data_IF_782371495805
#
_entry.id   IF_782371495805
#
_cell.length_a   1.000
_cell.length_b   1.000
_cell.length_c   1.000
_cell.angle_alpha   90.00
_cell.angle_beta   90.00
_cell.angle_gamma   90.00
#
_symmetry.space_group_name_H-M   'P 1'
#
loop_
_entity.id
_entity.type
_entity.pdbx_description
1 polymer ?
#
# COMPACT_ATOMS: atom_id res chain seq x y z
N UNK A 1 9.86 9.80 12.33
CA UNK A 1 10.36 10.22 11.16
C UNK A 1 9.73 10.69 10.04
N UNK A 2 10.13 12.19 10.09
CA UNK A 2 9.30 12.99 9.02
C UNK A 2 10.21 12.58 7.68
N UNK A 3 9.64 11.55 6.61
CA UNK A 3 10.12 11.07 5.62
C UNK A 3 9.33 12.33 4.33
N UNK A 4 9.87 13.85 3.95
CA UNK A 4 9.49 14.67 3.22
C UNK A 4 9.15 14.70 1.98
N UNK A 5 9.85 13.87 1.66
CA UNK A 5 10.34 14.18 -0.21
C UNK A 5 9.14 12.09 -1.25
N UNK A 6 8.48 12.61 -1.63
CA UNK A 6 7.56 11.37 -2.40
C UNK A 6 8.87 11.12 -3.78
N UNK A 7 9.24 9.61 -4.11
CA UNK A 7 10.41 9.58 -4.47
C UNK A 7 10.32 9.22 -6.43
N UNK A 8 8.80 8.98 -6.08
CA UNK A 8 8.02 9.14 -7.98
C UNK A 8 7.58 9.87 -8.58
N UNK A 9 8.08 10.07 -9.57
CA UNK A 9 7.14 10.78 -10.29
C UNK A 9 6.05 10.22 -11.21
N UNK A 10 4.89 10.41 -10.99
CA UNK A 10 3.17 9.85 -11.49
C UNK A 10 2.97 9.98 -12.97
N UNK A 11 3.05 8.84 -13.43
CA UNK A 11 2.42 9.33 -14.94
C UNK A 11 1.24 8.35 -14.67
N UNK A 12 0.12 9.35 -14.74
CA UNK A 12 -1.45 8.58 -15.25
C UNK A 12 -1.26 9.26 -16.56
N UNK A 13 -2.54 8.47 -17.38
CA UNK A 13 -3.18 8.92 -19.01
C UNK A 13 -4.18 8.58 -18.98
N UNK A 14 -4.94 7.91 -17.97
CA UNK A 14 -6.23 7.68 -17.78
C UNK A 14 -6.93 8.01 -16.42
N UNK A 15 -8.35 8.49 -16.48
CA UNK A 15 -8.72 8.11 -15.06
C UNK A 15 -9.81 7.78 -15.24
N UNK A 16 -9.89 6.49 -14.61
CA UNK A 16 -11.05 5.17 -14.38
C UNK A 16 -11.69 5.40 -13.28
N UNK A 17 -13.18 5.48 -13.66
CA UNK A 17 -14.19 6.14 -12.59
C UNK A 17 -15.06 4.88 -12.67
N UNK A 18 -15.43 4.03 -11.13
CA UNK A 18 -16.33 3.18 -10.98
C UNK A 18 -17.26 3.69 -10.32
N UNK A 19 -18.44 3.74 -10.36
CA UNK A 19 -19.24 4.25 -9.68
C UNK A 19 -20.76 3.05 -9.73
N UNK A 20 -20.73 2.99 -8.05
CA UNK A 20 -21.37 1.71 -7.44
C UNK A 20 -22.66 2.22 -7.02
N UNK A 21 -22.74 3.64 -6.78
CA UNK A 21 -24.38 4.73 -6.41
C UNK A 21 -25.40 4.02 -7.59
N UNK A 22 -26.68 4.46 -6.71
CA UNK A 22 -27.52 3.96 -7.47
C UNK A 22 -27.77 5.07 -8.07
N UNK A 23 -29.15 5.32 -9.25
CA UNK A 23 -29.40 6.70 -10.15
C UNK A 23 -30.28 7.12 -9.09
N UNK A 24 -30.84 7.05 -8.12
CA UNK A 24 -31.66 7.36 -6.92
C UNK A 24 -30.69 8.32 -5.87
N UNK A 25 -29.60 8.16 -6.29
CA UNK A 25 -28.36 8.81 -5.17
C UNK A 25 -27.51 9.64 -5.36
N UNK A 26 -26.84 10.61 -4.64
CA UNK A 26 -25.83 11.72 -5.14
C UNK A 26 -24.78 11.16 -6.34
N UNK A 27 -25.29 12.12 -7.86
CA UNK A 27 -24.95 11.51 -8.64
C UNK A 27 -22.76 12.12 -8.36
N UNK A 28 -22.32 12.22 -7.75
CA UNK A 28 -20.70 12.57 -7.45
C UNK A 28 -19.74 12.09 -8.16
N UNK A 29 -20.19 10.92 -9.21
CA UNK A 29 -18.73 10.21 -9.89
C UNK A 29 -19.34 10.99 -11.59
N UNK A 30 -20.61 11.44 -11.34
CA UNK A 30 -20.68 11.66 -12.70
C UNK A 30 -20.47 13.22 -12.97
N UNK A 31 -20.44 13.98 -11.61
CA UNK A 31 -19.81 15.48 -11.32
C UNK A 31 -18.18 15.73 -11.32
N UNK A 32 -17.80 14.78 -11.20
CA UNK A 32 -16.36 14.24 -11.21
C UNK A 32 -15.86 14.72 -12.81
N UNK A 33 -16.82 13.63 -13.63
CA UNK A 33 -16.77 13.42 -15.07
C UNK A 33 -17.03 14.36 -15.86
N UNK A 34 -17.82 14.92 -15.12
CA UNK A 34 -17.98 16.70 -16.30
C UNK A 34 -17.23 17.82 -15.20
N UNK A 35 -16.34 17.48 -14.43
CA UNK A 35 -15.44 18.98 -13.72
C UNK A 35 -14.49 18.48 -14.45
N UNK A 36 -14.26 16.94 -14.65
CA UNK A 36 -12.83 16.61 -15.69
C UNK A 36 -13.01 17.26 -17.28
N UNK A 37 -13.91 17.19 -17.86
CA UNK A 37 -14.32 17.53 -19.18
C UNK A 37 -14.21 18.83 -18.83
N UNK A 38 -14.76 19.32 -18.02
CA UNK A 38 -14.51 21.06 -18.25
C UNK A 38 -13.49 22.05 -17.47
N UNK A 39 -12.68 21.02 -16.83
CA UNK A 39 -11.41 21.18 -16.82
C UNK A 39 -10.04 20.91 -17.85
N UNK A 40 -10.51 20.60 -19.50
CA UNK A 40 -10.10 20.23 -20.30
C UNK A 40 -9.28 18.97 -20.13
N UNK A 41 -9.06 18.28 -19.47
CA UNK A 41 -8.75 16.71 -19.11
C UNK A 41 -9.79 15.73 -20.96
N UNK A 42 -8.54 15.29 -21.54
CA UNK A 42 -9.15 14.47 -22.64
C UNK A 42 -10.04 13.98 -22.48
N UNK A 43 -11.39 13.81 -22.87
CA UNK A 43 -12.46 13.25 -23.00
C UNK A 43 -12.34 11.72 -22.83
N UNK A 44 -11.69 10.94 -24.02
CA UNK A 44 -10.91 9.56 -24.40
C UNK A 44 -10.37 9.22 -23.27
N UNK A 45 -9.86 10.09 -22.92
CA UNK A 45 -8.92 9.04 -21.10
C UNK A 45 -9.54 8.86 -19.96
N UNK A 46 -11.01 9.60 -20.52
CA UNK A 46 -12.21 9.09 -18.91
C UNK A 46 -12.54 8.23 -18.90
N UNK A 47 -12.71 7.21 -18.54
CA UNK A 47 -13.23 6.10 -18.28
C UNK A 47 -14.52 5.90 -17.48
N UNK A 48 -15.65 5.69 -17.81
CA UNK A 48 -16.50 6.04 -16.78
C UNK A 48 -17.35 4.39 -16.64
N UNK A 49 -17.48 3.68 -15.54
CA UNK A 49 -18.19 2.42 -15.76
C UNK A 49 -19.05 2.79 -14.24
N UNK A 50 -20.50 1.93 -14.82
CA UNK A 50 -21.55 2.01 -13.72
C UNK A 50 -21.51 0.49 -13.59
N UNK A 51 -21.80 0.42 -12.47
CA UNK A 51 -21.39 -0.73 -11.01
C UNK A 51 -22.41 -1.21 -10.89
N UNK A 52 -23.51 -2.42 -11.03
CA UNK A 52 -25.14 -2.36 -10.51
C UNK A 52 -24.94 -4.00 -9.29
N UNK A 53 -23.58 -4.75 -9.54
CA UNK A 53 -23.54 -5.55 -8.86
C UNK A 53 -22.10 -6.03 -8.81
N UNK A 54 -21.55 -7.30 -7.91
CA UNK A 54 -20.00 -7.48 -7.78
C UNK A 54 -19.29 -8.19 -8.62
N UNK A 55 -20.33 -8.71 -9.97
CA UNK A 55 -19.68 -9.60 -11.14
C UNK A 55 -19.09 -8.51 -12.10
N UNK A 56 -20.17 -7.31 -12.44
CA UNK A 56 -19.51 -6.08 -12.98
C UNK A 56 -18.78 -5.60 -12.54
N UNK A 57 -18.32 -5.57 -10.96
CA UNK A 57 -17.29 -4.96 -10.47
C UNK A 57 -16.14 -5.55 -10.92
N UNK A 58 -15.87 -7.30 -10.92
CA UNK A 58 -15.02 -7.99 -11.28
C UNK A 58 -14.68 -7.76 -12.72
N UNK A 59 -15.43 -7.91 -13.33
CA UNK A 59 -15.00 -7.64 -14.82
C UNK A 59 -14.68 -6.15 -15.08
N UNK A 60 -14.73 -5.42 -14.64
CA UNK A 60 -14.25 -3.84 -14.64
C UNK A 60 -12.50 -3.96 -14.18
N UNK A 61 -13.07 -4.16 -13.47
CA UNK A 61 -11.35 -4.35 -12.37
C UNK A 61 -10.31 -5.54 -13.20
N UNK A 62 -11.13 -6.62 -13.99
CA UNK A 62 -10.43 -7.73 -14.57
C UNK A 62 -9.81 -6.75 -15.98
N UNK A 63 -10.78 -5.97 -16.42
CA UNK A 63 -11.07 -5.41 -17.61
C UNK A 63 -9.29 -4.42 -17.48
N UNK A 64 -9.74 -3.66 -16.51
CA UNK A 64 -8.20 -2.36 -15.93
C UNK A 64 -7.19 -3.12 -16.15
N UNK A 65 -6.78 -4.36 -15.34
CA UNK A 65 -5.73 -5.46 -15.18
C UNK A 65 -5.38 -5.82 -16.32
N UNK A 66 -6.37 -6.13 -17.49
CA UNK A 66 -6.07 -6.70 -19.05
C UNK A 66 -5.20 -5.66 -19.26
N UNK A 67 -5.68 -4.34 -19.41
CA UNK A 67 -5.22 -3.54 -20.10
C UNK A 67 -3.83 -2.90 -19.67
N UNK A 68 -3.52 -3.05 -18.43
CA UNK A 68 -2.30 -2.34 -17.90
C UNK A 68 -1.38 -3.80 -17.93
N UNK A 69 -1.40 -4.91 -18.46
CA UNK A 69 -0.63 -5.77 -18.77
C UNK A 69 -0.50 -5.49 -20.16
N UNK A 70 -1.17 -5.51 -21.05
CA UNK A 70 -1.12 -5.85 -22.29
C UNK A 70 -0.36 -4.05 -22.91
N UNK A 71 -0.84 -3.07 -22.24
CA UNK A 71 -0.43 -1.58 -23.09
C UNK A 71 -0.10 -0.71 -22.19
N UNK A 72 0.49 -0.79 -20.54
CA UNK A 72 1.22 -0.27 -19.69
C UNK A 72 2.29 0.73 -20.29
N UNK A 73 2.18 0.83 -21.34
CA UNK A 73 3.10 2.22 -21.65
C UNK A 73 2.40 3.12 -21.68
N UNK A 74 1.39 2.78 -22.63
CA UNK A 74 -0.23 3.99 -22.93
C UNK A 74 -1.11 3.36 -22.07
N UNK A 75 -1.38 2.66 -21.45
CA UNK A 75 -3.14 2.69 -20.29
C UNK A 75 -2.45 2.41 -18.72
N UNK A 76 -2.01 3.99 -18.09
CA UNK A 76 -1.66 3.47 -17.02
C UNK A 76 -2.93 5.10 -15.88
N UNK A 77 -3.52 4.26 -15.64
CA UNK A 77 -5.17 4.07 -14.52
C UNK A 77 -4.48 5.08 -13.06
N UNK A 78 -5.66 5.97 -13.14
CA UNK A 78 -5.84 6.71 -11.53
C UNK A 78 -7.11 6.14 -11.77
N UNK A 79 -7.22 5.05 -10.16
CA UNK A 79 -8.72 4.52 -10.01
C UNK A 79 -9.25 5.47 -8.81
N UNK A 80 -10.69 6.40 -9.82
CA UNK A 80 -11.77 6.98 -8.77
C UNK A 80 -13.12 5.58 -8.25
N UNK A 81 -13.45 5.49 -7.39
CA UNK A 81 -14.19 4.59 -6.74
C UNK A 81 -15.20 5.84 -5.81
N UNK A 82 -16.19 5.68 -6.21
CA UNK A 82 -17.88 6.01 -5.86
C UNK A 82 -18.75 5.33 -5.08
N UNK A 83 -19.13 4.78 -3.83
CA UNK A 83 -19.75 3.71 -3.28
C UNK A 83 -20.18 3.87 -2.20
N UNK A 84 -20.87 3.10 -1.20
CA UNK A 84 -20.87 3.12 -0.29
C UNK A 84 -19.98 2.25 0.63
N UNK A 85 -19.81 2.41 2.17
CA UNK A 85 -19.16 1.65 2.71
C UNK A 85 -19.61 1.53 3.81
N UNK A 86 -18.73 0.31 4.48
CA UNK A 86 -18.89 0.07 5.90
C UNK A 86 -17.91 -0.38 6.52
N UNK A 87 -17.16 -0.74 7.70
CA UNK A 87 -16.25 -1.24 8.55
C UNK A 87 -15.98 -2.90 8.16
N UNK A 88 -16.42 -3.16 7.40
CA UNK A 88 -16.10 -4.52 6.67
C UNK A 88 -15.74 -4.81 4.77
N UNK A 89 -16.76 -3.95 4.48
CA UNK A 89 -16.98 -3.67 2.64
C UNK A 89 -17.14 -2.32 2.12
N UNK A 90 -16.84 -2.67 0.93
CA UNK A 90 -17.47 -1.78 0.10
C UNK A 90 -19.48 -2.17 -0.56
N UNK A 91 -20.13 -1.51 -0.91
CA UNK A 91 -21.39 -1.94 -0.76
C UNK A 91 -21.76 -1.11 -2.26
N UNK A 92 -22.28 -1.85 -2.95
CA UNK A 92 -22.88 -1.61 -4.11
C UNK A 92 -24.36 -1.57 -4.29
N UNK A 93 -24.75 -0.18 -4.68
CA UNK A 93 -26.07 -0.12 -3.95
C UNK A 93 -27.74 -0.46 -4.57
N UNK A 94 -27.38 -0.68 -5.87
CA UNK A 94 -28.15 -1.05 -7.16
C UNK A 94 -28.65 -2.01 -6.35
N UNK A 95 -28.44 -3.64 -5.90
CA UNK A 95 -28.48 -4.37 -6.07
C UNK A 95 -28.12 -5.17 -4.07
N UNK A 96 -27.88 -4.08 -3.82
CA UNK A 96 -27.41 -4.19 -1.98
C UNK A 96 -26.44 -5.20 -1.89
N UNK A 97 -24.93 -5.40 -2.97
CA UNK A 97 -24.22 -6.94 -2.46
C UNK A 97 -22.93 -5.65 -2.28
N UNK A 98 -21.84 -6.32 -1.40
CA UNK A 98 -21.37 -6.43 -0.78
C UNK A 98 -19.77 -7.22 -1.15
N UNK A 99 -18.84 -6.49 -1.17
CA UNK A 99 -17.37 -6.14 -1.36
C UNK A 99 -16.11 -6.49 -0.26
N UNK A 100 -15.81 -7.19 0.29
CA UNK A 100 -15.39 -7.65 1.07
C UNK A 100 -13.99 -6.45 0.91
N UNK A 101 -13.39 -5.75 1.66
CA UNK A 101 -11.95 -4.91 1.79
C UNK A 101 -11.23 -5.74 1.54
N UNK A 102 -10.37 -6.63 1.93
CA UNK A 102 -9.92 -8.04 1.70
C UNK A 102 -9.65 -8.54 0.13
N UNK A 103 -10.67 -8.92 -0.98
CA UNK A 103 -11.01 -8.70 -2.39
C UNK A 103 -10.30 -7.82 -3.09
N UNK A 104 -10.96 -6.31 -2.71
CA UNK A 104 -10.52 -5.10 -3.28
C UNK A 104 -8.52 -4.58 -3.18
N UNK A 105 -8.60 -5.15 -1.93
CA UNK A 105 -7.22 -4.91 -1.55
C UNK A 105 -6.41 -6.14 -2.85
N UNK A 106 -6.10 -7.22 -2.81
CA UNK A 106 -6.03 -8.06 -3.56
C UNK A 106 -5.70 -7.94 -4.86
N UNK A 107 -7.19 -7.27 -5.24
CA UNK A 107 -7.12 -6.54 -6.72
C UNK A 107 -6.62 -5.90 -7.19
N UNK A 108 -6.39 -4.82 -6.24
CA UNK A 108 -5.75 -3.63 -6.73
C UNK A 108 -3.87 -4.10 -6.53
N UNK A 109 -3.39 -4.83 -5.18
CA UNK A 109 -2.12 -5.73 -5.31
C UNK A 109 -1.45 -5.87 -6.51
N UNK A 110 -2.38 -6.54 -8.03
CA UNK A 110 -2.52 -7.12 -8.67
C UNK A 110 -2.22 -6.18 -9.90
N UNK A 111 -3.05 -4.84 -10.09
CA UNK A 111 -2.89 -3.96 -10.76
C UNK A 111 -1.30 -3.35 -10.97
N UNK A 112 -1.79 -2.86 -9.22
CA UNK A 112 -0.03 -1.74 -8.92
C UNK A 112 1.15 -2.93 -9.12
N UNK A 113 1.17 -4.38 -9.42
CA UNK A 113 2.54 -4.80 -9.25
C UNK A 113 2.68 -4.70 -10.99
N UNK A 114 1.60 -4.90 -11.61
CA UNK A 114 1.77 -4.90 -13.14
C UNK A 114 2.14 -2.90 -13.05
N UNK A 115 2.00 -2.40 -12.87
CA UNK A 115 2.48 -0.93 -12.79
C UNK A 115 3.53 -0.58 -12.16
N UNK A 116 4.61 -1.37 -11.87
CA UNK A 116 5.89 -1.34 -10.92
C UNK A 116 5.61 -0.44 -9.23
N UNK A 117 4.34 -0.55 -8.93
CA UNK A 117 4.02 -0.33 -8.12
C UNK A 117 4.22 1.74 -8.11
N UNK A 118 2.89 2.00 -9.26
CA UNK A 118 2.92 3.08 -9.51
C UNK A 118 1.37 3.67 -9.50
N UNK A 119 0.43 2.67 -9.05
CA UNK A 119 -1.16 2.80 -9.31
C UNK A 119 -0.97 3.76 -8.56
N UNK A 120 -2.00 4.90 -8.43
CA UNK A 120 -2.94 5.98 -7.94
C UNK A 120 -4.10 5.72 -7.54
N UNK A 121 -5.00 6.13 -6.70
CA UNK A 121 -6.25 5.76 -6.34
C UNK A 121 -7.03 6.81 -5.33
N UNK A 122 -7.94 7.34 -5.60
CA UNK A 122 -9.57 7.65 -4.99
C UNK A 122 -10.33 7.01 -4.31
N UNK A 123 -10.22 6.31 -3.58
CA UNK A 123 -11.64 5.64 -2.96
C UNK A 123 -12.76 6.31 -2.17
N UNK A 124 -13.63 7.64 -2.73
CA UNK A 124 -14.31 7.99 -2.72
C UNK A 124 -15.64 7.54 -1.77
N UNK A 125 -15.61 6.78 -0.01
CA UNK A 125 -16.58 5.65 -0.01
C UNK A 125 -16.14 6.07 1.53
N UNK A 126 -17.44 6.09 2.44
CA UNK A 126 -17.39 6.07 4.02
C UNK A 126 -16.22 4.94 4.54
N UNK A 127 -15.26 5.02 5.47
CA UNK A 127 -15.27 3.96 6.31
C UNK A 127 -13.92 3.15 4.75
N UNK A 128 -13.62 3.58 4.20
CA UNK A 128 -12.52 2.84 3.04
C UNK A 128 -11.20 3.00 3.61
N UNK A 129 -10.30 3.28 4.87
CA UNK A 129 -9.72 3.38 5.39
C UNK A 129 -9.11 1.84 5.73
N UNK A 130 -10.30 1.35 6.02
CA UNK A 130 -10.31 -0.11 5.75
C UNK A 130 -9.57 -0.89 5.19
N UNK A 131 -9.81 -0.65 4.46
CA UNK A 131 -9.00 -1.07 2.52
C UNK A 131 -7.28 -1.31 3.09
N UNK A 132 -6.69 0.11 3.41
CA UNK A 132 -5.33 0.03 3.65
C UNK A 132 -5.33 -0.34 5.72
N UNK A 133 -5.86 -0.26 6.45
CA UNK A 133 -5.48 -0.42 7.79
C UNK A 133 -5.74 -2.00 8.50
N UNK A 134 -6.56 -2.64 7.65
CA UNK A 134 -6.72 -4.14 8.31
C UNK A 134 -6.07 -5.30 7.00
N UNK A 135 -5.53 -4.45 5.72
CA UNK A 135 -5.65 -5.77 4.96
C UNK A 135 -4.43 -4.96 3.99
N UNK A 136 -3.63 -4.37 4.62
CA UNK A 136 -2.08 -4.08 4.00
C UNK A 136 -1.45 -4.67 4.80
N UNK A 137 -0.27 -5.77 4.44
CA UNK A 137 0.88 -6.29 5.42
C UNK A 137 2.14 -5.59 3.98
N UNK A 138 3.51 -5.11 4.69
CA UNK A 138 4.47 -5.29 4.53
C UNK A 138 5.30 -6.60 3.70
N UNK A 139 4.49 -8.13 3.69
CA UNK A 139 4.80 -9.05 3.21
C UNK A 139 3.75 -9.70 2.48
N UNK A 140 3.19 -8.56 1.23
CA UNK A 140 2.95 -8.96 0.06
C UNK A 140 3.13 -7.56 -0.58
N UNK A 141 2.48 -7.74 -1.72
CA UNK A 141 2.69 -6.28 -2.83
C UNK A 141 1.88 -5.67 -2.26
N UNK A 142 1.89 -4.05 -2.11
CA UNK A 142 1.92 -3.03 -1.66
C UNK A 142 0.64 -2.69 -2.88
N UNK A 143 -1.59 -2.67 -2.44
CA UNK A 143 -2.07 -2.36 -2.78
C UNK A 143 -2.27 -1.50 -4.07
N UNK A 144 -1.54 0.18 -3.58
CA UNK A 144 -1.57 0.83 -4.37
C UNK A 144 0.17 1.66 -4.35
N UNK A 145 0.52 2.35 -4.84
CA UNK A 145 1.91 3.45 -4.68
C UNK A 145 1.11 4.86 -3.46
N UNK A 146 -0.16 5.18 -4.07
CA UNK A 146 -1.13 6.23 -3.59
C UNK A 146 -2.36 5.88 -3.24
N UNK A 147 -2.79 6.13 -2.35
CA UNK A 147 -4.13 6.27 -2.15
C UNK A 147 -4.98 7.05 -1.15
N UNK A 148 -5.84 7.68 -1.66
CA UNK A 148 -6.52 9.05 -0.53
C UNK A 148 -8.14 8.00 -0.43
N UNK A 149 -8.58 8.06 0.90
CA UNK A 149 -9.51 7.77 1.41
C UNK A 149 -10.59 8.54 2.25
N UNK A 150 -11.39 8.20 3.06
CA UNK A 150 -11.98 8.68 4.04
C UNK A 150 -11.50 7.89 5.19
N UNK A 151 -11.12 8.28 6.47
CA UNK A 151 -10.87 7.90 7.48
C UNK A 151 -12.14 7.05 7.91
N UNK A 152 -13.38 7.45 8.30
CA UNK A 152 -14.82 6.86 8.38
C UNK A 152 -16.19 7.44 7.88
N UNK A 153 -17.17 8.13 8.03
CA UNK A 153 -17.77 8.65 7.38
C UNK A 153 -17.52 10.02 7.46
N UNK A 154 -17.64 10.82 6.47
CA UNK A 154 -17.65 11.58 5.65
C UNK A 154 -19.16 12.19 4.73
N UNK A 155 -19.26 13.30 4.81
CA UNK A 155 -20.85 13.96 4.04
C UNK A 155 -20.22 14.22 2.64
N UNK A 156 -21.51 14.12 1.67
CA UNK A 156 -21.09 14.01 0.44
C UNK A 156 -20.41 15.38 0.02
N UNK A 157 -21.36 16.09 0.49
CA UNK A 157 -20.27 17.54 0.24
C UNK A 157 -18.88 18.08 0.24
N UNK A 158 -18.37 17.14 1.47
CA UNK A 158 -17.17 17.39 1.66
C UNK A 158 -16.15 16.29 0.79
N UNK A 159 -16.73 15.25 0.56
CA UNK A 159 -16.10 14.42 -0.06
C UNK A 159 -15.87 15.08 -1.82
N UNK A 160 -16.67 15.33 -2.43
CA UNK A 160 -16.95 16.47 -3.73
C UNK A 160 -16.22 17.53 -3.53
N UNK A 161 -16.20 18.28 -2.55
CA UNK A 161 -14.87 18.75 -2.49
C UNK A 161 -13.63 18.77 -2.56
N UNK A 162 -13.23 17.42 -1.44
CA UNK A 162 -12.18 16.82 -1.72
C UNK A 162 -11.68 16.16 -2.70
N UNK A 163 -12.73 15.48 -3.59
CA UNK A 163 -12.55 14.69 -5.09
C UNK A 163 -11.71 16.60 -5.83
N UNK A 164 -12.75 17.40 -5.82
CA UNK A 164 -12.08 18.53 -6.98
C UNK A 164 -10.97 19.04 -6.50
N UNK A 165 -10.47 19.27 -5.17
CA UNK A 165 -8.99 19.83 -4.75
C UNK A 165 -8.33 18.66 -5.08
N UNK A 166 -7.87 17.67 -5.45
CA UNK A 166 -7.39 16.70 -5.25
C UNK A 166 -7.31 16.62 -6.89
N UNK A 167 -8.08 16.77 -8.09
CA UNK A 167 -8.10 16.50 -8.99
C UNK A 167 -7.70 17.72 -9.88
N UNK A 168 -8.44 18.83 -9.82
CA UNK A 168 -7.97 19.88 -9.63
C UNK A 168 -6.47 20.50 -9.88
N UNK A 169 -5.89 20.04 -8.40
CA UNK A 169 -4.24 20.32 -7.63
C UNK A 169 -3.53 19.44 -8.85
N UNK A 170 -4.33 17.85 -9.33
CA UNK A 170 -3.10 17.00 -9.85
C UNK A 170 -2.76 17.31 -11.34
N UNK A 171 -4.40 17.87 -12.21
CA UNK A 171 -4.13 18.55 -13.17
C UNK A 171 -3.57 19.48 -13.32
N UNK A 172 -3.35 20.40 -12.54
CA UNK A 172 -2.67 21.90 -12.83
C UNK A 172 -0.89 21.94 -12.32
N UNK A 173 -0.48 20.64 -11.42
CA UNK A 173 0.71 20.90 -10.94
C UNK A 173 1.28 19.41 -11.39
N UNK A 174 0.49 17.94 -11.66
CA UNK A 174 1.25 16.80 -11.67
C UNK A 174 2.14 16.68 -10.82
N UNK A 175 1.46 16.59 -9.57
CA UNK A 175 2.30 16.44 -8.22
C UNK A 175 1.48 15.92 -6.97
N UNK A 176 1.13 14.93 -6.61
CA UNK A 176 0.52 14.20 -5.95
C UNK A 176 0.50 14.70 -4.74
N UNK A 177 1.83 15.06 -4.21
CA UNK A 177 2.23 15.85 -2.75
C UNK A 177 1.06 16.89 -2.65
N UNK A 178 1.40 17.62 -3.52
CA UNK A 178 0.86 19.24 -3.61
C UNK A 178 -0.35 18.87 -3.58
N UNK A 179 -1.27 18.10 -4.50
CA UNK A 179 -2.53 18.22 -4.71
C UNK A 179 -3.23 17.17 -3.79
N UNK A 180 -2.51 16.28 -2.89
CA UNK A 180 -3.05 15.76 -1.53
C UNK A 180 -2.80 16.63 -0.08
N UNK A 181 -2.02 17.33 0.09
CA UNK A 181 -1.49 18.33 0.62
C UNK A 181 -2.81 19.75 1.00
N UNK A 182 -3.46 19.59 -0.47
CA UNK A 182 -4.65 20.50 -0.41
C UNK A 182 -6.01 20.29 0.22
N UNK A 183 -6.02 18.82 1.08
CA UNK A 183 -7.20 18.18 1.36
C UNK A 183 -7.00 17.60 2.96
N UNK A 184 -8.30 17.75 3.85
CA UNK A 184 -8.47 17.64 4.85
C UNK A 184 -7.66 16.42 5.60
N UNK A 185 -6.77 16.66 6.47
CA UNK A 185 -6.40 15.44 7.00
C UNK A 185 -7.27 15.09 8.35
N UNK A 186 -8.05 15.54 8.86
CA UNK A 186 -8.77 15.36 9.95
C UNK A 186 -10.08 14.58 8.86
N UNK A 187 -10.10 14.58 8.30
CA UNK A 187 -11.48 13.45 7.45
C UNK A 187 -10.88 12.37 6.20
N UNK A 188 -9.59 12.69 5.76
CA UNK A 188 -9.22 11.76 4.36
C UNK A 188 -7.58 11.50 5.19
N UNK A 189 -7.33 9.92 5.13
CA UNK A 189 -6.19 9.23 4.68
C UNK A 189 -5.61 9.57 3.87
N UNK A 190 -4.23 9.76 3.70
CA UNK A 190 -3.59 10.10 2.42
C UNK A 190 -2.27 8.48 2.52
N UNK A 191 -2.78 7.86 2.20
CA UNK A 191 -1.53 6.25 1.93
C UNK A 191 -0.27 6.47 0.93
N UNK A 192 0.81 6.02 0.86
CA UNK A 192 1.89 5.81 0.33
C UNK A 192 2.71 4.87 0.49
N UNK A 193 2.91 4.10 -0.20
CA UNK A 193 3.26 2.62 -0.17
C UNK A 193 4.73 3.01 0.33
N UNK A 194 5.82 4.08 -0.48
CA UNK A 194 7.17 3.85 0.00
C UNK A 194 7.14 5.10 2.11
N UNK A 195 6.10 5.54 2.21
CA UNK A 195 5.63 5.74 3.44
C UNK A 195 6.19 4.86 4.71
N UNK A 196 5.13 4.27 4.29
CA UNK A 196 3.88 3.12 4.58
C UNK A 196 5.36 1.69 4.99
N UNK A 197 5.99 1.54 3.69
CA UNK A 197 7.05 0.06 4.44
C UNK A 197 8.34 0.52 4.87
N UNK A 198 8.60 2.13 4.69
CA UNK A 198 9.72 2.75 5.39
C UNK A 198 9.56 2.74 7.24
N UNK A 199 8.29 3.41 7.17
CA UNK A 199 7.83 3.15 8.36
C UNK A 199 7.93 1.85 9.32
N UNK A 200 7.18 1.12 8.80
CA UNK A 200 7.07 -0.42 9.31
C UNK A 200 8.29 -1.14 9.77
N UNK A 201 8.93 -1.23 8.87
CA UNK A 201 10.44 -1.73 8.67
C UNK A 201 10.75 -1.02 9.73
N UNK A 202 11.47 0.31 10.01
CA UNK A 202 12.18 1.32 11.08
C UNK A 202 11.38 0.66 12.10
N UNK A 203 10.20 0.83 12.45
CA UNK A 203 9.44 0.32 13.91
C UNK A 203 10.00 -1.17 13.99
N UNK A 204 9.79 -1.83 12.79
CA UNK A 204 10.21 -3.34 13.41
C UNK A 204 11.72 -3.56 13.40
N UNK A 205 12.59 -2.61 13.25
CA UNK A 205 13.71 -2.84 13.61
C UNK A 205 13.68 -1.73 15.23
N UNK A 206 13.11 -0.96 15.31
CA UNK A 206 13.10 -0.36 16.94
C UNK A 206 12.57 -1.76 17.78
N UNK A 207 11.55 -2.36 17.76
CA UNK A 207 11.29 -3.08 18.39
C UNK A 207 11.98 -4.88 18.32
N UNK A 208 12.33 -5.32 17.44
CA UNK A 208 13.37 -5.92 17.64
C UNK A 208 14.62 -6.78 17.76
N UNK A 209 15.25 -5.11 17.72
CA UNK A 209 16.69 -4.95 18.20
C UNK A 209 17.09 -4.58 19.30
N UNK A 210 15.81 -5.18 20.52
CA UNK A 210 16.17 -4.64 21.51
C UNK A 210 15.43 -5.54 22.65
N UNK A 211 15.88 -5.68 23.87
CA UNK A 211 14.97 -6.70 24.83
C UNK A 211 14.54 -7.50 24.64
N UNK A 212 13.09 -7.73 24.81
CA UNK A 212 12.31 -9.22 24.16
C UNK A 212 12.23 -9.61 23.06
N UNK A 213 11.99 -8.67 22.28
CA UNK A 213 12.01 -8.60 21.12
C UNK A 213 13.50 -9.00 20.30
N UNK A 214 14.15 -8.56 20.40
CA UNK A 214 15.61 -9.09 20.53
C UNK A 214 15.84 -10.15 20.40
N UNK A 215 15.42 -11.00 21.33
CA UNK A 215 15.61 -12.20 21.99
C UNK A 215 14.66 -13.23 20.74
N UNK A 216 12.92 -12.63 20.53
CA UNK A 216 12.14 -13.21 19.84
C UNK A 216 12.68 -13.05 18.60
N UNK A 217 13.36 -12.43 17.81
CA UNK A 217 14.23 -12.83 16.52
C UNK A 217 15.57 -12.99 15.80
N UNK A 218 16.24 -13.53 17.41
CA UNK A 218 16.89 -14.53 17.53
C UNK A 218 16.62 -15.64 17.67
N UNK A 219 15.57 -16.43 18.30
CA UNK A 219 14.73 -17.52 18.10
C UNK A 219 13.94 -17.96 16.75
N UNK A 220 13.56 -16.60 15.76
CA UNK A 220 13.07 -17.18 15.08
C UNK A 220 13.83 -17.24 13.45
N UNK A 221 14.72 -16.44 13.83
CA UNK A 221 15.71 -17.47 12.75
C UNK A 221 16.89 -18.37 12.82
N UNK A 222 17.13 -18.39 14.42
CA UNK A 222 17.55 -20.37 14.84
C UNK A 222 16.70 -21.11 14.26
N UNK A 223 15.70 -20.80 13.91
CA UNK A 223 13.84 -21.95 14.05
C UNK A 223 14.38 -22.15 12.29
N UNK A 224 14.36 -20.99 12.10
CA UNK A 224 14.07 -21.07 10.39
C UNK A 224 15.97 -21.98 9.63
N UNK A 225 16.76 -21.45 10.46
CA UNK A 225 18.54 -22.24 10.57
C UNK A 225 17.87 -23.74 10.96
N UNK A 226 17.55 -24.20 11.60
CA UNK A 226 17.20 -25.43 12.12
C UNK A 226 16.39 -26.29 10.74
N UNK A 227 15.07 -25.33 10.88
CA UNK A 227 13.78 -26.05 9.36
C UNK A 227 15.25 -25.84 8.09
N UNK A 228 15.58 -25.18 7.46
CA UNK A 228 16.70 -25.53 6.51
C UNK A 228 17.38 -26.20 6.14
N UNK A 229 17.84 -27.15 7.69
CA UNK A 229 18.85 -27.88 8.08
C UNK A 229 18.16 -29.63 7.37
N UNK A 230 16.83 -29.54 7.39
CA UNK A 230 16.26 -31.02 7.56
C UNK A 230 16.52 -32.02 8.52
N UNK A 231 16.61 -32.98 7.41
CA UNK A 231 17.39 -34.13 8.00
C UNK A 231 18.79 -34.18 8.52
N UNK A 232 19.63 -33.22 7.87
CA UNK A 232 20.83 -33.29 8.87
C UNK A 232 20.69 -32.82 10.56
N UNK A 233 19.74 -32.21 10.60
CA UNK A 233 19.61 -31.41 12.06
C UNK A 233 18.87 -32.69 13.01
N UNK A 234 17.96 -33.35 12.20
CA UNK A 234 17.32 -34.82 12.91
C UNK A 234 18.29 -35.59 13.02
N UNK A 235 19.04 -35.80 12.45
CA UNK A 235 19.94 -37.04 12.71
C UNK A 235 21.72 -36.56 13.34
N UNK A 236 21.36 -35.28 13.74
CA UNK A 236 22.20 -34.86 14.98
C UNK A 236 21.84 -35.79 16.21
N UNK A 237 22.70 -35.98 17.35
CA UNK A 237 22.88 -36.69 18.52
C UNK A 237 21.79 -35.49 19.45
N UNK A 238 21.57 -35.59 20.56
CA UNK A 238 20.91 -34.48 21.62
C UNK A 238 22.04 -33.80 22.05
N UNK A 239 23.64 -34.00 22.17
CA UNK A 239 24.45 -32.59 22.85
C UNK A 239 24.83 -32.06 21.65
N UNK A 240 25.08 -32.85 20.23
CA UNK A 240 25.33 -31.97 18.84
C UNK A 240 24.63 -31.17 18.68
N UNK A 241 22.74 -31.43 18.77
CA UNK A 241 21.55 -30.36 18.62
C UNK A 241 21.84 -29.11 19.78
N UNK A 242 22.40 -29.37 20.89
CA UNK A 242 22.61 -28.23 21.86
C UNK A 242 23.98 -27.78 21.61
N UNK A 243 25.07 -28.35 21.52
CA UNK A 243 25.85 -27.38 20.95
C UNK A 243 25.87 -26.74 19.98
N UNK A 244 25.09 -27.11 18.58
CA UNK A 244 24.39 -26.21 17.63
C UNK A 244 23.94 -25.01 17.76
N UNK A 245 23.11 -25.35 18.64
CA UNK A 245 21.72 -24.02 19.07
C UNK A 245 22.75 -23.20 19.73
N UNK A 246 23.32 -23.31 20.58
CA UNK A 246 24.20 -22.45 21.39
C UNK A 246 25.14 -21.85 20.77
N UNK A 247 26.05 -22.43 19.70
CA UNK A 247 26.86 -21.51 18.15
C UNK A 247 26.28 -20.86 17.52
N UNK A 248 25.05 -21.37 16.58
CA UNK A 248 24.34 -20.57 15.95
C UNK A 248 23.71 -19.21 16.72
N UNK A 249 22.71 -19.58 18.16
CA UNK A 249 22.29 -18.15 18.55
C UNK A 249 23.40 -17.04 18.81
N UNK A 250 25.03 -17.51 19.32
CA UNK A 250 25.80 -16.57 19.18
C UNK A 250 26.54 -15.92 18.19
N UNK A 251 26.23 -16.90 16.92
CA UNK A 251 26.32 -16.21 15.50
C UNK A 251 25.17 -14.98 15.17
N UNK A 252 24.22 -15.98 15.47
CA UNK A 252 22.96 -14.65 15.03
C UNK A 252 22.75 -13.53 15.47
N UNK A 253 23.66 -13.64 17.24
CA UNK A 253 23.59 -12.39 17.44
C UNK A 253 24.43 -11.54 17.74
N UNK A 254 25.63 -11.68 16.67
CA UNK A 254 26.58 -11.02 16.11
C UNK A 254 25.92 -10.55 14.84
N UNK A 255 25.57 -11.21 13.83
CA UNK A 255 25.09 -11.04 12.51
C UNK A 255 23.99 -9.87 12.37
N UNK A 256 23.11 -9.92 13.29
CA UNK A 256 21.79 -9.04 13.60
C UNK A 256 22.04 -7.46 13.55
N UNK A 257 22.98 -7.36 13.81
CA UNK A 257 23.54 -6.70 14.32
C UNK A 257 24.61 -5.19 13.40
N UNK A 258 25.07 -6.43 12.04
CA UNK A 258 25.21 -5.88 10.95
C UNK A 258 24.79 -5.28 9.87
N UNK A 259 25.54 -4.22 9.83
CA UNK A 259 24.89 -3.18 8.02
C UNK A 259 24.65 -4.15 7.56
N UNK A 260 24.58 -4.75 6.35
CA UNK A 260 24.51 -5.67 5.66
C UNK A 260 23.88 -6.83 6.22
N UNK A 261 23.54 -7.42 6.99
CA UNK A 261 22.39 -7.93 7.00
C UNK A 261 20.87 -7.90 7.25
N UNK A 262 20.94 -6.37 7.68
CA UNK A 262 19.87 -5.86 7.64
C UNK A 262 19.39 -4.96 6.41
N UNK A 263 20.18 -4.83 5.49
CA UNK A 263 20.29 -4.10 3.95
C UNK A 263 19.84 -4.99 3.65
N UNK A 264 20.20 -6.55 3.54
CA UNK A 264 19.55 -8.01 2.67
C UNK A 264 18.20 -7.65 3.06
N UNK A 265 18.03 -7.60 4.55
CA UNK A 265 16.88 -7.82 4.74
C UNK A 265 15.73 -7.04 4.17
N UNK A 266 16.04 -5.36 4.57
CA UNK A 266 15.34 -4.55 3.81
C UNK A 266 14.99 -4.59 2.24
N UNK A 267 16.39 -4.87 1.68
CA UNK A 267 15.86 -5.65 0.05
C UNK A 267 15.07 -6.41 -0.41
N UNK A 268 14.69 -7.52 0.06
CA UNK A 268 14.24 -8.94 0.32
C UNK A 268 12.88 -8.33 0.02
N UNK A 269 12.50 -7.51 1.73
CA UNK A 269 10.95 -6.74 1.66
C UNK A 269 10.67 -5.71 1.20
N UNK A 270 11.73 -5.29 0.91
CA UNK A 270 11.07 -3.69 0.04
C UNK A 270 10.49 -4.25 -1.55
N UNK A 271 11.80 -5.14 -2.29
CA UNK A 271 11.17 -5.83 -3.71
C UNK A 271 9.93 -6.57 -3.57
N UNK A 272 10.08 -6.99 -2.50
CA UNK A 272 8.21 -7.82 -2.22
C UNK A 272 7.58 -6.79 -2.30
N UNK A 273 7.04 -5.46 -0.92
CA UNK A 273 6.13 -5.16 -0.88
C UNK A 273 6.08 -3.81 -2.46
N UNK A 274 7.63 -3.36 -2.29
CA UNK A 274 7.20 -1.83 -3.90
C UNK A 274 7.69 -2.79 -5.03
N UNK A 275 8.33 -3.92 -4.91
CA UNK A 275 8.64 -4.11 -6.27
C UNK A 275 10.45 -3.34 -6.74
N UNK A 276 10.95 -2.94 -5.44
CA UNK A 276 12.41 -2.12 -5.83
C UNK A 276 13.00 -1.97 -4.86
N UNK A 277 14.17 -1.54 -4.50
CA UNK A 277 14.92 -0.97 -3.17
C UNK A 277 15.18 0.10 -3.47
N UNK A 278 14.74 0.73 -2.37
CA UNK A 278 15.06 2.13 -2.22
C UNK A 278 16.16 2.56 -1.37
N UNK A 279 17.42 2.57 -1.48
CA UNK A 279 18.71 2.44 -0.97
C UNK A 279 18.66 3.75 0.15
N UNK A 280 18.42 4.33 -0.40
CA UNK A 280 18.75 6.02 0.51
C UNK A 280 17.89 5.88 1.84
N UNK A 281 16.37 5.36 1.66
CA UNK A 281 15.84 5.25 2.37
C UNK A 281 16.53 4.38 3.56
N UNK A 282 16.79 2.84 3.41
CA UNK A 282 17.67 2.17 4.25
C UNK A 282 18.76 3.12 5.16
N UNK A 283 19.78 3.89 4.12
CA UNK A 283 20.37 4.72 5.12
C UNK A 283 19.94 5.58 5.73
N UNK A 284 19.20 6.09 5.92
CA UNK A 284 17.66 7.15 6.93
C UNK A 284 17.95 5.99 7.88
N UNK A 285 16.92 5.05 7.57
CA UNK A 285 16.99 4.06 8.96
C UNK A 285 18.18 4.11 9.33
N UNK A 286 19.09 3.19 9.05
CA UNK A 286 20.23 2.84 9.85
C UNK A 286 21.09 3.65 10.14
N UNK A 287 20.87 4.91 9.81
CA UNK A 287 21.66 6.28 10.59
C UNK A 287 20.95 6.28 12.08
N UNK A 288 19.62 6.73 12.01
CA UNK A 288 19.03 6.64 12.87
C UNK A 288 18.60 5.60 13.82
N UNK A 289 18.69 4.50 13.78
CA UNK A 289 19.28 3.67 14.54
C UNK A 289 20.85 3.35 15.34
N UNK A 290 21.08 3.67 15.11
CA UNK A 290 22.94 4.05 15.05
C UNK A 290 22.98 4.59 16.18
N UNK A 291 22.74 5.94 15.60
CA UNK A 291 22.49 7.28 16.95
C UNK A 291 21.85 6.02 17.59
N UNK A 292 20.26 6.07 18.07
CA UNK A 292 19.86 5.57 19.10
C UNK A 292 20.28 4.23 19.66
N UNK A 293 21.13 3.33 19.32
CA UNK A 293 22.25 2.93 20.07
C UNK A 293 23.12 3.55 20.79
N UNK A 294 23.64 4.49 20.28
CA UNK A 294 24.70 5.14 21.51
C UNK A 294 23.83 6.16 22.21
N UNK A 295 22.85 6.57 22.57
CA UNK A 295 22.20 6.95 23.51
C UNK A 295 21.93 6.47 24.65
N UNK A 296 21.99 4.55 24.57
CA UNK A 296 21.55 3.77 25.66
C UNK A 296 22.85 3.11 26.31
N UNK A 297 23.98 3.87 25.16
CA UNK A 297 25.39 3.16 26.64
C UNK A 297 25.53 3.99 27.30
#
# INVERSE_FOLDING_TARGET
MEYKVFYKEIQFSHIVIIDCLSEYESQTALHLENFLIDSNFEKESILYYKVTDATSFNDVINQIRIEVLEDGSVFRPLIHIEAHGSESALHISDKGEYIPWSGIVDFFRAVNAAMNNQLVSFIATCHAYNFIKQNNTISKFAPAYFCITPIEKISVSDLEIATFTFYGGILKNQDLTKSSNLLDFNKLYVYNSDKMFTSSFHAAMQEHNRGRGFRIRVELLLSELISGLGDIYTNMTIEERKVYRRNSRKKIKKIIKQYDFNKAQFNSQSETYLGYVNEHAFNEIWTHMVVNMQRHR
#
